data_IF_539511360293
#
_entry.id   IF_539511360293
#
_cell.length_a   1.000
_cell.length_b   1.000
_cell.length_c   1.000
_cell.angle_alpha   90.00
_cell.angle_beta   90.00
_cell.angle_gamma   90.00
#
_symmetry.space_group_name_H-M   'P 1'
#
loop_
_entity.id
_entity.type
_entity.pdbx_description
1 polymer ?
#
# COMPACT_ATOMS: atom_id res chain seq x y z
N UNK A 1 19.96 -31.95 29.21
CA UNK A 1 18.14 -31.89 28.99
C UNK A 1 18.01 -29.85 29.42
N UNK A 2 18.16 -29.69 27.84
CA UNK A 2 17.12 -29.08 27.18
C UNK A 2 15.85 -28.56 27.70
N UNK A 3 15.49 -27.36 27.44
CA UNK A 3 15.28 -26.54 26.25
C UNK A 3 14.95 -25.12 26.59
N UNK A 4 15.57 -24.08 25.46
CA UNK A 4 15.73 -22.83 25.79
C UNK A 4 14.62 -22.09 24.41
N UNK A 5 13.93 -21.01 24.18
CA UNK A 5 12.94 -20.80 23.42
C UNK A 5 13.36 -20.57 22.03
N UNK A 6 12.78 -20.73 20.93
CA UNK A 6 13.19 -20.94 19.92
C UNK A 6 11.76 -20.68 18.79
N UNK A 7 10.68 -19.95 19.24
CA UNK A 7 9.28 -19.69 18.58
C UNK A 7 8.79 -18.37 18.14
N UNK A 8 9.95 -17.60 18.31
CA UNK A 8 9.15 -15.81 18.31
C UNK A 8 10.22 -15.46 16.78
N UNK A 9 11.19 -16.25 16.42
CA UNK A 9 11.95 -15.80 15.40
C UNK A 9 11.25 -15.88 13.97
N UNK A 10 10.38 -16.64 13.61
CA UNK A 10 9.73 -17.38 12.33
C UNK A 10 8.52 -16.09 12.46
N UNK A 11 7.96 -15.33 12.19
CA UNK A 11 7.58 -14.19 12.01
C UNK A 11 7.81 -12.67 11.52
N UNK A 12 8.85 -12.35 11.98
CA UNK A 12 9.68 -11.17 11.37
C UNK A 12 10.59 -11.60 10.22
N UNK A 13 10.76 -12.62 9.87
CA UNK A 13 11.63 -13.42 8.61
C UNK A 13 10.79 -13.37 7.09
N UNK A 14 8.89 -13.35 7.61
CA UNK A 14 7.80 -13.62 6.73
C UNK A 14 7.98 -12.31 5.66
N UNK A 15 8.59 -10.82 6.04
CA UNK A 15 8.34 -9.93 5.85
C UNK A 15 9.77 -9.44 4.85
N UNK A 16 10.90 -9.82 5.13
CA UNK A 16 11.87 -9.36 4.90
C UNK A 16 12.83 -10.56 4.25
N UNK A 17 12.30 -11.73 4.15
CA UNK A 17 13.11 -12.94 3.37
C UNK A 17 12.43 -13.04 2.23
N UNK A 18 11.45 -12.72 1.61
CA UNK A 18 11.21 -13.05 0.44
C UNK A 18 11.85 -12.87 -0.56
N UNK A 19 13.23 -11.88 -0.43
CA UNK A 19 14.38 -12.89 -0.94
C UNK A 19 15.01 -13.40 -1.32
N UNK A 20 14.20 -14.68 -1.07
CA UNK A 20 14.92 -15.93 -0.83
C UNK A 20 14.95 -16.22 -2.28
N UNK A 21 16.38 -16.05 -3.04
CA UNK A 21 16.84 -16.61 -4.11
C UNK A 21 15.80 -16.94 -5.21
N UNK A 22 14.88 -16.48 -5.63
CA UNK A 22 14.65 -16.41 -7.05
C UNK A 22 15.41 -16.37 -7.83
N UNK A 23 15.48 -17.90 -8.85
CA UNK A 23 16.31 -17.95 -9.85
C UNK A 23 15.43 -16.88 -10.91
N UNK A 24 16.07 -15.91 -10.71
CA UNK A 24 15.48 -14.44 -11.42
C UNK A 24 15.00 -14.94 -12.96
N UNK A 25 13.51 -15.37 -12.57
CA UNK A 25 12.79 -14.87 -14.33
C UNK A 25 13.19 -14.05 -14.57
N UNK A 26 14.12 -13.65 -15.98
CA UNK A 26 14.52 -12.60 -16.15
C UNK A 26 13.06 -12.37 -17.03
N UNK A 27 12.49 -10.91 -16.63
CA UNK A 27 11.26 -10.36 -17.28
C UNK A 27 11.72 -9.35 -18.24
N UNK A 28 11.32 -9.00 -19.52
CA UNK A 28 11.78 -8.13 -20.42
C UNK A 28 10.73 -7.16 -20.27
N UNK A 29 11.85 -5.87 -21.04
CA UNK A 29 10.22 -4.69 -21.23
C UNK A 29 10.39 -4.58 -22.94
N UNK A 30 9.41 -4.14 -23.43
CA UNK A 30 9.49 -4.29 -24.78
C UNK A 30 8.68 -2.45 -24.86
N UNK A 31 9.35 -1.87 -26.19
CA UNK A 31 8.85 -0.47 -26.37
C UNK A 31 8.79 -0.67 -27.70
N UNK A 32 8.76 0.44 -28.05
CA UNK A 32 8.23 0.98 -29.89
C UNK A 32 7.04 1.95 -30.28
N UNK A 33 7.29 2.46 -31.23
CA UNK A 33 6.64 3.63 -31.67
C UNK A 33 5.63 3.49 -33.03
N UNK A 34 4.81 3.80 -32.52
CA UNK A 34 3.71 3.91 -34.07
C UNK A 34 3.41 5.31 -34.81
N UNK A 35 3.74 4.97 -35.92
CA UNK A 35 3.69 5.65 -36.75
C UNK A 35 2.17 5.48 -38.02
N UNK A 36 1.90 6.71 -38.58
CA UNK A 36 0.91 6.69 -39.67
C UNK A 36 1.55 7.56 -40.95
N UNK A 37 1.76 6.66 -42.02
CA UNK A 37 1.88 7.92 -42.70
C UNK A 37 0.52 8.22 -43.75
N UNK A 38 0.83 9.50 -44.10
CA UNK A 38 0.38 10.50 -44.46
C UNK A 38 0.39 10.81 -46.20
N UNK A 39 -0.60 10.87 -46.70
CA UNK A 39 -0.64 11.16 -48.05
C UNK A 39 0.38 12.39 -49.05
N UNK A 40 0.87 13.09 -48.15
CA UNK A 40 2.35 13.91 -48.31
C UNK A 40 3.38 13.00 -48.26
N UNK A 41 3.26 12.20 -47.71
CA UNK A 41 4.75 11.20 -47.23
C UNK A 41 5.40 11.55 -46.02
N UNK A 42 4.53 12.09 -45.16
CA UNK A 42 5.38 12.67 -43.83
C UNK A 42 4.45 11.39 -43.26
N UNK A 43 5.08 11.20 -41.80
CA UNK A 43 4.54 9.95 -41.13
C UNK A 43 3.84 10.95 -39.49
N UNK A 44 2.83 10.61 -39.21
CA UNK A 44 2.71 11.05 -37.79
C UNK A 44 2.35 10.30 -36.68
N UNK A 45 2.35 9.81 -35.46
CA UNK A 45 2.49 9.58 -34.64
C UNK A 45 0.63 9.12 -34.42
N UNK A 46 0.49 7.70 -34.09
CA UNK A 46 -0.92 7.21 -34.24
C UNK A 46 -0.67 7.12 -32.85
N UNK A 47 -1.81 7.82 -31.92
CA UNK A 47 -2.31 8.00 -30.43
C UNK A 47 -3.22 6.70 -30.29
N UNK A 48 -3.18 6.07 -29.07
CA UNK A 48 -3.92 4.77 -29.06
C UNK A 48 -4.29 3.44 -29.76
N UNK A 49 -2.92 4.03 -30.72
CA UNK A 49 -2.87 2.39 -31.69
C UNK A 49 -3.14 0.91 -30.68
N UNK A 50 -3.79 -0.13 -30.66
CA UNK A 50 -4.19 -1.14 -30.58
C UNK A 50 -2.73 -2.02 -30.41
N UNK A 51 -1.80 -2.39 -29.28
CA UNK A 51 -0.92 -3.20 -29.83
C UNK A 51 -1.22 -4.94 -28.85
N UNK A 52 -1.35 -5.60 -29.67
CA UNK A 52 -1.69 -6.53 -29.37
C UNK A 52 -0.17 -7.78 -29.47
N UNK A 53 -0.32 -8.17 -28.22
CA UNK A 53 1.35 -9.01 -27.72
C UNK A 53 0.74 -10.42 -28.12
N UNK A 54 1.00 -11.26 -28.84
CA UNK A 54 0.86 -12.84 -28.42
C UNK A 54 1.56 -13.55 -28.26
N UNK A 55 1.45 -15.01 -27.43
CA UNK A 55 3.21 -15.79 -27.43
C UNK A 55 2.28 -16.90 -28.66
N UNK A 56 3.56 -17.04 -29.85
CA UNK A 56 3.31 -18.25 -30.70
C UNK A 56 3.47 -19.33 -30.05
N UNK A 57 3.89 -20.02 -29.04
CA UNK A 57 4.50 -21.30 -28.72
C UNK A 57 3.53 -21.99 -27.36
N UNK A 58 2.72 -20.86 -26.57
CA UNK A 58 1.60 -21.22 -25.76
C UNK A 58 0.70 -20.49 -26.21
N UNK A 59 -0.32 -20.52 -25.17
CA UNK A 59 -1.67 -19.47 -24.87
C UNK A 59 -1.29 -18.65 -24.00
N UNK A 60 -0.59 -17.07 -24.47
CA UNK A 60 -0.74 -16.17 -23.65
C UNK A 60 -0.91 -15.27 -24.64
N UNK A 61 -1.67 -14.23 -24.32
CA UNK A 61 -1.30 -12.70 -24.92
C UNK A 61 -2.07 -11.44 -23.98
N UNK A 62 -1.66 -10.35 -24.53
CA UNK A 62 -1.82 -9.00 -23.74
C UNK A 62 -1.84 -8.09 -24.87
N UNK A 63 -2.67 -7.07 -24.18
CA UNK A 63 -3.18 -5.87 -25.31
C UNK A 63 -2.91 -4.85 -24.96
N UNK A 64 -2.28 -4.04 -25.16
CA UNK A 64 -1.56 -2.54 -24.53
C UNK A 64 -2.26 -1.40 -25.89
N UNK A 65 -1.67 0.08 -25.20
CA UNK A 65 -2.23 0.88 -26.41
C UNK A 65 -1.14 1.95 -25.98
N UNK A 66 -0.91 3.13 -27.57
CA UNK A 66 -0.08 3.45 -27.91
C UNK A 66 -0.47 4.93 -27.02
N UNK A 67 0.61 5.53 -26.54
CA UNK A 67 0.71 6.97 -25.42
C UNK A 67 0.15 7.94 -26.90
N UNK A 68 0.12 9.53 -25.91
CA UNK A 68 -0.12 10.81 -26.98
C UNK A 68 1.26 10.83 -27.96
N UNK A 69 2.34 10.38 -27.87
CA UNK A 69 3.37 10.59 -28.88
C UNK A 69 3.70 9.15 -29.42
N UNK A 70 2.71 8.55 -29.73
CA UNK A 70 2.83 6.66 -30.19
C UNK A 70 3.56 6.09 -29.86
N UNK A 71 3.70 6.33 -28.59
CA UNK A 71 4.65 5.17 -28.01
C UNK A 71 4.19 4.13 -27.50
N UNK A 72 4.66 2.77 -27.19
CA UNK A 72 3.93 2.01 -26.31
C UNK A 72 5.61 1.36 -25.78
N UNK A 73 4.99 1.31 -24.03
CA UNK A 73 5.95 0.08 -23.63
C UNK A 73 5.01 -0.38 -22.89
N UNK A 74 5.68 -2.03 -22.80
CA UNK A 74 4.66 -3.08 -21.94
C UNK A 74 6.24 -3.61 -21.03
N UNK A 75 6.26 -3.92 -19.62
CA UNK A 75 6.94 -4.38 -18.73
C UNK A 75 6.41 -5.77 -18.06
N UNK A 76 7.45 -6.56 -17.76
CA UNK A 76 7.04 -8.18 -17.75
C UNK A 76 6.83 -8.78 -18.41
N UNK A 77 7.14 -8.77 -19.48
CA UNK A 77 7.13 -9.85 -20.56
C UNK A 77 8.21 -11.30 -20.46
N UNK A 78 7.77 -12.30 -20.03
CA UNK A 78 8.73 -13.09 -20.27
C UNK A 78 9.87 -13.30 -20.75
N UNK A 79 11.09 -12.99 -20.81
CA UNK A 79 12.55 -13.48 -21.32
C UNK A 79 12.64 -14.69 -22.32
N UNK A 80 11.80 -15.54 -22.00
CA UNK A 80 12.18 -16.92 -23.13
C UNK A 80 10.29 -16.89 -23.78
N UNK A 81 10.36 -16.95 -24.51
CA UNK A 81 9.36 -17.24 -25.68
C UNK A 81 9.45 -16.98 -26.93
N UNK A 82 8.53 -16.95 -27.74
CA UNK A 82 8.65 -16.39 -29.23
C UNK A 82 7.40 -16.41 -29.29
N UNK A 83 6.95 -14.83 -30.03
CA UNK A 83 5.92 -13.64 -30.02
C UNK A 83 5.90 -13.23 -31.23
N UNK A 84 3.94 -12.88 -31.13
CA UNK A 84 4.07 -11.82 -32.28
C UNK A 84 3.21 -10.89 -32.13
N UNK A 85 3.35 -9.91 -32.42
CA UNK A 85 3.22 -8.45 -32.37
C UNK A 85 2.32 -8.40 -33.34
N UNK A 86 0.55 -7.56 -33.02
CA UNK A 86 0.11 -6.85 -34.10
C UNK A 86 -0.28 -5.58 -33.48
N UNK A 87 -0.79 -4.55 -34.93
CA UNK A 87 -0.71 -3.14 -34.59
C UNK A 87 -1.67 -2.90 -35.17
N UNK A 88 -3.43 -2.60 -34.51
CA UNK A 88 -4.43 -1.60 -35.67
C UNK A 88 -4.33 -0.31 -34.84
N UNK A 89 -4.96 0.49 -35.48
CA UNK A 89 -5.75 1.91 -35.40
C UNK A 89 -6.75 2.35 -36.02
N UNK A 90 -7.75 2.98 -36.56
CA UNK A 90 -8.90 3.71 -36.88
C UNK A 90 -8.23 4.19 -37.99
N UNK A 91 -8.66 4.07 -39.57
CA UNK A 91 -8.19 4.21 -40.39
C UNK A 91 -6.45 3.87 -41.20
N UNK A 92 -6.24 3.42 -40.34
CA UNK A 92 -4.81 2.40 -40.58
C UNK A 92 -4.93 0.34 -41.39
N UNK A 93 -4.68 0.82 -42.06
CA UNK A 93 -4.07 -1.08 -42.24
C UNK A 93 -3.22 -1.84 -41.28
N UNK A 94 -3.91 -2.73 -40.38
CA UNK A 94 -2.79 -3.51 -39.37
C UNK A 94 -1.47 -3.59 -40.38
N UNK A 95 -0.61 -3.72 -39.32
CA UNK A 95 0.79 -4.40 -39.19
C UNK A 95 1.09 -5.15 -38.09
N UNK A 96 2.18 -6.50 -38.91
CA UNK A 96 2.23 -7.13 -37.29
C UNK A 96 3.86 -7.52 -38.04
N UNK A 97 4.63 -7.99 -36.92
CA UNK A 97 5.74 -8.70 -36.97
C UNK A 97 5.64 -10.67 -35.97
N UNK A 98 6.38 -11.67 -36.90
CA UNK A 98 5.77 -12.78 -36.00
C UNK A 98 7.59 -13.38 -35.82
N UNK A 99 7.55 -14.26 -34.60
CA UNK A 99 9.12 -14.58 -34.73
C UNK A 99 9.86 -13.79 -33.81
N UNK A 100 9.30 -12.90 -33.00
CA UNK A 100 9.96 -11.79 -32.24
C UNK A 100 10.48 -12.54 -30.55
N UNK A 101 11.97 -12.22 -31.19
CA UNK A 101 12.51 -12.71 -28.88
C UNK A 101 12.76 -11.53 -28.71
N UNK A 102 12.04 -11.13 -27.66
CA UNK A 102 12.36 -10.02 -26.91
C UNK A 102 13.58 -9.74 -26.24
N UNK A 103 14.65 -10.69 -26.42
CA UNK A 103 16.01 -10.54 -25.52
C UNK A 103 17.06 -10.22 -27.07
N UNK A 104 16.29 -9.96 -27.70
CA UNK A 104 17.10 -9.73 -29.46
C UNK A 104 16.37 -8.40 -29.40
N UNK A 105 15.19 -8.10 -29.76
CA UNK A 105 14.63 -6.98 -30.28
C UNK A 105 13.75 -6.27 -29.28
N UNK A 106 14.42 -5.59 -28.57
CA UNK A 106 13.79 -4.65 -27.49
C UNK A 106 12.86 -3.51 -27.93
N UNK A 107 13.21 -2.77 -28.92
CA UNK A 107 12.29 -1.91 -29.77
C UNK A 107 11.67 -2.58 -31.05
N UNK A 108 10.54 -2.48 -30.98
CA UNK A 108 9.85 -2.70 -32.08
C UNK A 108 8.77 -1.87 -32.75
N UNK A 109 9.43 -1.00 -33.54
CA UNK A 109 8.49 0.20 -34.11
C UNK A 109 7.63 -0.13 -35.48
N UNK A 110 6.78 1.05 -35.73
CA UNK A 110 5.73 0.17 -36.58
C UNK A 110 5.09 1.52 -37.47
N UNK A 111 5.23 1.61 -38.58
CA UNK A 111 4.71 2.70 -39.48
C UNK A 111 3.57 1.84 -40.33
N UNK A 112 2.51 2.38 -39.98
CA UNK A 112 1.23 2.06 -40.62
C UNK A 112 1.24 2.63 -42.16
N UNK A 113 0.60 2.16 -42.99
CA UNK A 113 -0.26 2.54 -44.06
C UNK A 113 -1.94 2.98 -43.93
N UNK A 114 -2.61 3.72 -44.30
CA UNK A 114 -3.68 4.31 -44.41
C UNK A 114 -4.44 2.82 -45.23
N UNK A 115 -5.58 2.63 -44.24
CA UNK A 115 -6.34 1.39 -44.81
C UNK A 115 -7.99 1.29 -43.99
N UNK A 116 -8.53 -0.09 -43.65
CA UNK A 116 -9.59 0.01 -42.88
C UNK A 116 -10.21 -0.14 -41.25
N UNK A 117 -9.21 -0.09 -40.39
CA UNK A 117 -8.72 0.18 -39.57
C UNK A 117 -9.17 -1.68 -38.60
N UNK A 118 -8.82 -2.54 -39.47
CA UNK A 118 -8.96 -3.62 -38.96
C UNK A 118 -8.20 -4.48 -38.15
N UNK A 119 -8.29 -5.46 -37.40
CA UNK A 119 -7.38 -5.91 -36.42
C UNK A 119 -7.18 -7.41 -36.27
N UNK A 120 -5.49 -7.77 -36.29
CA UNK A 120 -5.66 -9.17 -36.57
C UNK A 120 -5.34 -10.36 -35.33
N UNK A 121 -6.03 -11.39 -35.84
CA UNK A 121 -5.72 -12.45 -34.50
C UNK A 121 -4.71 -13.32 -34.84
N UNK A 122 -4.10 -13.72 -34.46
CA UNK A 122 -3.21 -14.62 -33.92
C UNK A 122 -3.33 -15.96 -34.78
N UNK A 123 -4.61 -16.42 -35.05
CA UNK A 123 -4.70 -17.40 -36.05
C UNK A 123 -4.82 -16.99 -37.58
N UNK A 124 -4.82 -15.55 -38.05
CA UNK A 124 -4.53 -15.07 -39.09
C UNK A 124 -3.17 -14.44 -39.38
N UNK A 125 -2.60 -14.32 -38.25
CA UNK A 125 -0.95 -14.06 -38.57
C UNK A 125 -0.69 -15.36 -38.86
N UNK A 126 -0.61 -16.31 -38.54
CA UNK A 126 -0.23 -17.39 -38.32
C UNK A 126 -0.54 -17.73 -39.81
N UNK A 127 -1.63 -17.78 -40.29
CA UNK A 127 -1.52 -17.94 -41.94
C UNK A 127 -0.87 -17.09 -42.75
N UNK A 128 -0.90 -15.87 -42.50
CA UNK A 128 0.08 -14.25 -43.03
C UNK A 128 1.24 -14.73 -43.63
N UNK A 129 2.07 -15.45 -42.31
CA UNK A 129 3.82 -15.89 -42.37
C UNK A 129 4.07 -17.12 -43.04
N UNK A 130 2.82 -17.53 -43.39
CA UNK A 130 2.82 -18.54 -44.31
C UNK A 130 3.08 -17.91 -46.21
N UNK A 131 2.77 -16.98 -46.03
CA UNK A 131 2.19 -16.59 -47.81
C UNK A 131 3.41 -15.34 -48.27
N UNK A 132 4.26 -14.83 -47.09
CA UNK A 132 5.38 -13.35 -47.58
C UNK A 132 4.82 -12.35 -46.78
N UNK A 133 5.55 -12.30 -45.32
CA UNK A 133 5.30 -11.25 -44.90
C UNK A 133 6.51 -10.89 -44.60
N UNK A 134 7.60 -9.69 -45.00
CA UNK A 134 8.89 -9.18 -44.48
C UNK A 134 10.05 -10.40 -43.24
N UNK A 135 10.69 -11.35 -43.98
CA UNK A 135 11.82 -11.67 -42.91
C UNK A 135 12.90 -10.94 -42.68
N UNK A 136 12.65 -11.20 -41.69
CA UNK A 136 14.23 -10.65 -40.64
C UNK A 136 15.07 -11.62 -41.31
N UNK A 137 16.58 -11.36 -41.74
CA UNK A 137 17.27 -12.58 -41.70
C UNK A 137 18.00 -12.92 -40.62
N UNK A 138 17.93 -14.10 -39.75
CA UNK A 138 18.57 -14.66 -39.18
C UNK A 138 17.88 -15.78 -38.29
N UNK A 139 18.42 -16.44 -38.92
CA UNK A 139 18.31 -17.96 -37.18
C UNK A 139 17.40 -19.00 -37.49
N UNK A 140 17.67 -20.19 -38.31
CA UNK A 140 16.90 -21.44 -38.38
C UNK A 140 16.51 -21.67 -36.79
N UNK A 141 15.15 -21.92 -36.28
CA UNK A 141 15.22 -22.09 -34.75
C UNK A 141 15.26 -23.50 -34.39
N UNK A 142 16.27 -23.48 -33.31
CA UNK A 142 16.50 -24.83 -32.45
C UNK A 142 15.37 -25.48 -32.01
N UNK A 143 15.10 -26.73 -32.00
CA UNK A 143 14.15 -27.43 -31.38
C UNK A 143 13.97 -27.43 -30.07
N UNK A 144 13.07 -26.32 -29.53
CA UNK A 144 12.97 -26.22 -28.06
C UNK A 144 12.92 -27.44 -27.31
N UNK A 145 14.11 -27.22 -26.51
CA UNK A 145 14.22 -28.24 -25.56
C UNK A 145 13.28 -28.80 -24.19
N UNK A 146 12.85 -30.23 -23.89
CA UNK A 146 11.75 -30.28 -22.67
C UNK A 146 12.78 -29.70 -21.89
N UNK A 147 13.56 -29.07 -21.50
CA UNK A 147 14.22 -28.64 -20.59
C UNK A 147 14.04 -26.47 -20.29
N UNK A 148 13.66 -25.98 -21.61
CA UNK A 148 13.88 -24.60 -22.11
C UNK A 148 11.97 -24.58 -21.95
N UNK A 149 10.97 -25.74 -22.07
CA UNK A 149 9.47 -25.45 -21.60
C UNK A 149 9.24 -25.44 -20.32
N UNK A 150 10.04 -26.35 -19.62
CA UNK A 150 10.04 -26.75 -18.16
C UNK A 150 10.40 -25.06 -17.84
N UNK A 151 11.30 -24.90 -18.34
CA UNK A 151 12.02 -22.96 -17.69
C UNK A 151 10.77 -22.25 -17.76
N UNK A 152 9.68 -22.27 -19.10
CA UNK A 152 8.88 -21.23 -19.82
C UNK A 152 7.74 -21.41 -18.71
N UNK A 153 7.66 -23.01 -18.33
CA UNK A 153 6.18 -23.21 -17.36
C UNK A 153 6.67 -22.67 -16.06
N UNK A 154 8.12 -22.97 -15.41
CA UNK A 154 7.79 -22.46 -14.08
C UNK A 154 7.64 -20.92 -14.23
N UNK A 155 8.36 -19.80 -15.21
CA UNK A 155 8.52 -18.26 -15.07
C UNK A 155 7.02 -17.85 -15.07
N UNK A 156 6.42 -18.96 -15.96
CA UNK A 156 4.85 -18.35 -15.67
C UNK A 156 4.13 -18.62 -15.16
N UNK A 157 4.40 -19.56 -14.31
CA UNK A 157 3.87 -19.79 -12.84
C UNK A 157 4.06 -18.71 -11.56
N UNK A 158 5.34 -18.39 -12.07
CA UNK A 158 6.03 -17.17 -10.83
C UNK A 158 5.48 -15.43 -11.35
N UNK A 159 5.17 -15.77 -12.63
CA UNK A 159 4.30 -14.57 -13.06
C UNK A 159 3.23 -14.45 -12.63
N UNK A 160 2.51 -15.64 -13.05
CA UNK A 160 0.55 -15.35 -12.85
C UNK A 160 0.46 -15.20 -10.89
N UNK A 161 1.46 -15.84 -10.18
CA UNK A 161 1.86 -15.22 -9.20
C UNK A 161 1.96 -14.29 -8.80
N UNK A 162 2.98 -13.62 -9.15
CA UNK A 162 3.30 -11.52 -9.10
C UNK A 162 2.09 -11.05 -9.47
N UNK A 163 1.42 -11.09 -10.77
CA UNK A 163 0.87 -10.61 -11.55
C UNK A 163 -0.73 -10.58 -10.39
N UNK A 164 -1.33 -12.17 -9.51
CA UNK A 164 -2.11 -12.34 -8.59
C UNK A 164 -2.18 -11.34 -7.65
N UNK A 165 -0.90 -11.41 -7.19
CA UNK A 165 -0.06 -10.66 -5.94
C UNK A 165 -0.60 -9.07 -6.31
N UNK A 166 0.05 -8.63 -7.36
CA UNK A 166 -0.20 -7.06 -8.06
C UNK A 166 -1.55 -6.93 -8.17
N UNK A 167 -2.47 -7.64 -8.36
CA UNK A 167 -4.06 -7.32 -8.27
C UNK A 167 -4.16 -7.47 -6.98
N UNK A 168 -4.53 -8.35 -5.96
CA UNK A 168 -4.22 -8.51 -4.66
C UNK A 168 -3.86 -7.12 -4.47
N UNK A 169 -2.65 -6.40 -4.01
CA UNK A 169 -2.35 -5.19 -3.58
C UNK A 169 -3.08 -3.91 -4.30
N UNK A 170 -3.19 -3.69 -5.31
CA UNK A 170 -3.95 -3.07 -6.19
C UNK A 170 -5.49 -2.60 -5.57
N UNK A 171 -6.33 -4.18 -5.71
CA UNK A 171 -7.91 -3.84 -5.05
C UNK A 171 -7.63 -3.63 -3.27
N UNK A 172 -6.43 -4.03 -2.34
CA UNK A 172 -6.31 -3.72 -1.24
C UNK A 172 -5.66 -2.58 -1.46
N UNK A 173 -5.01 -1.67 -2.17
CA UNK A 173 -5.11 -0.03 -1.92
C UNK A 173 -5.93 0.67 -2.10
N UNK A 174 -7.08 0.17 -2.71
CA UNK A 174 -8.22 0.67 -3.72
C UNK A 174 -9.39 0.64 -1.98
N UNK A 175 -9.16 -0.21 -1.46
CA UNK A 175 -10.03 -0.25 -0.17
C UNK A 175 -9.82 0.45 0.82
N UNK A 176 -8.52 0.61 1.03
CA UNK A 176 -7.65 0.98 2.33
C UNK A 176 -7.81 2.82 1.77
N UNK A 177 -7.43 3.51 0.87
CA UNK A 177 -8.00 4.75 0.32
C UNK A 177 -9.35 5.03 0.23
N UNK A 178 -10.35 4.40 0.02
CA UNK A 178 -11.81 4.30 0.06
C UNK A 178 -12.35 4.73 1.22
N UNK A 179 -11.99 3.48 2.22
CA UNK A 179 -12.35 3.38 3.95
C UNK A 179 -11.62 4.45 4.79
N UNK A 180 -9.96 4.87 4.52
CA UNK A 180 -9.33 5.80 5.48
C UNK A 180 -10.07 7.28 5.13
N UNK A 181 -10.50 7.41 3.76
CA UNK A 181 -11.32 8.61 3.34
C UNK A 181 -12.61 8.64 4.49
N UNK A 182 -13.59 7.66 4.13
CA UNK A 182 -14.85 7.78 4.32
C UNK A 182 -14.87 7.74 5.83
N UNK A 183 -13.72 7.06 6.52
CA UNK A 183 -13.81 6.43 7.88
C UNK A 183 -13.24 7.96 8.46
N UNK A 184 -12.46 9.34 8.11
CA UNK A 184 -11.86 10.08 8.46
C UNK A 184 -13.04 11.31 8.14
N UNK A 185 -14.08 11.69 7.31
CA UNK A 185 -15.31 12.06 7.00
C UNK A 185 -15.69 11.69 8.16
N UNK A 186 -16.41 10.69 8.46
CA UNK A 186 -17.26 10.29 9.82
C UNK A 186 -16.43 10.48 11.14
N UNK A 187 -15.85 10.24 11.36
CA UNK A 187 -14.46 10.76 12.50
C UNK A 187 -15.17 12.33 12.97
N UNK A 188 -14.29 13.12 11.83
CA UNK A 188 -14.60 14.66 12.04
C UNK A 188 -16.06 15.45 11.87
N UNK A 189 -17.21 14.32 11.51
CA UNK A 189 -19.04 14.47 12.25
C UNK A 189 -18.87 14.11 13.05
N UNK A 190 -18.25 13.24 13.68
CA UNK A 190 -18.36 12.62 14.72
C UNK A 190 -19.31 11.20 14.82
N UNK A 191 -19.91 10.84 14.15
CA UNK A 191 -20.16 9.68 13.45
C UNK A 191 -19.45 8.62 13.58
N UNK A 192 -19.52 8.51 14.76
CA UNK A 192 -17.98 6.89 15.64
C UNK A 192 -18.82 5.83 15.04
N UNK A 193 -19.51 5.41 14.87
CA UNK A 193 -19.82 3.80 14.63
C UNK A 193 -19.50 3.77 13.23
N UNK A 194 -19.82 4.59 12.53
CA UNK A 194 -19.69 4.73 11.34
C UNK A 194 -18.48 4.95 10.98
N UNK A 195 -17.74 5.52 11.68
CA UNK A 195 -15.85 5.79 11.36
C UNK A 195 -15.08 4.40 11.53
N UNK A 196 -15.69 3.82 12.71
CA UNK A 196 -15.09 2.81 13.31
C UNK A 196 -15.44 1.03 12.08
N UNK A 197 -16.04 1.71 11.54
CA UNK A 197 -17.06 0.38 10.71
C UNK A 197 -15.93 0.90 9.74
N UNK A 198 -16.33 1.71 8.73
CA UNK A 198 -15.03 2.06 7.89
C UNK A 198 -13.50 1.54 8.27
N UNK A 199 -12.99 1.97 8.98
CA UNK A 199 -11.54 1.79 9.46
C UNK A 199 -11.22 0.26 9.57
N UNK A 200 -12.25 -0.42 10.45
CA UNK A 200 -12.40 -2.26 10.06
C UNK A 200 -12.72 -2.78 8.68
N UNK A 201 -13.29 -2.14 8.08
CA UNK A 201 -13.14 -2.71 6.55
C UNK A 201 -12.09 -2.58 6.16
N UNK A 202 -11.64 -1.58 5.95
CA UNK A 202 -10.04 -1.40 5.62
C UNK A 202 -8.91 -2.10 6.40
N UNK A 203 -9.00 -2.62 7.68
CA UNK A 203 -7.69 -3.30 7.80
C UNK A 203 -8.44 -4.65 7.79
N UNK A 204 -9.22 -5.48 7.24
CA UNK A 204 -10.27 -6.54 6.71
C UNK A 204 -9.20 -6.46 5.46
N UNK A 205 -8.78 -5.56 4.69
CA UNK A 205 -8.40 -5.25 3.79
C UNK A 205 -6.54 -5.35 3.55
N UNK A 206 -6.12 -4.48 4.45
CA UNK A 206 -5.42 -4.15 4.90
C UNK A 206 -4.64 -4.24 6.16
N UNK A 207 -4.26 -5.75 7.05
CA UNK A 207 -4.46 -5.61 8.53
C UNK A 207 -3.19 -4.98 8.98
N UNK A 208 -2.24 -4.75 8.11
CA UNK A 208 -1.18 -3.89 8.70
C UNK A 208 -0.78 -2.53 8.19
N UNK A 209 -1.74 -1.55 8.24
CA UNK A 209 -1.95 -0.12 8.07
C UNK A 209 -2.27 0.53 9.19
N UNK A 210 -0.89 1.00 9.64
CA UNK A 210 -1.04 1.96 10.71
C UNK A 210 -1.99 3.12 10.99
N UNK A 211 -1.79 4.14 10.15
CA UNK A 211 -3.00 4.93 9.87
C UNK A 211 -4.29 4.38 9.97
N UNK A 212 -5.01 3.49 9.50
CA UNK A 212 -5.86 2.79 10.10
C UNK A 212 -6.15 2.89 10.89
N UNK A 213 -5.59 1.74 12.17
CA UNK A 213 -5.40 1.33 13.53
C UNK A 213 -5.13 2.45 14.43
N UNK A 214 -4.54 3.73 14.49
CA UNK A 214 -4.25 4.84 14.82
C UNK A 214 -5.63 5.69 14.76
N UNK A 215 -6.42 5.52 13.36
CA UNK A 215 -7.77 6.35 13.48
C UNK A 215 -8.93 5.60 14.14
N UNK A 216 -8.63 4.06 13.90
CA UNK A 216 -9.82 3.28 14.86
C UNK A 216 -9.12 3.82 16.49
N UNK A 217 -8.46 3.51 16.65
CA UNK A 217 -8.03 3.54 18.32
C UNK A 217 -8.63 5.46 18.52
N UNK A 218 -8.43 6.32 18.21
CA UNK A 218 -9.21 7.66 18.17
C UNK A 218 -10.72 7.14 18.21
N UNK A 219 -11.41 7.05 17.22
CA UNK A 219 -12.93 6.01 17.45
C UNK A 219 -13.32 5.67 18.39
N UNK A 220 -12.17 5.01 18.75
CA UNK A 220 -12.97 4.23 19.93
C UNK A 220 -13.06 4.47 20.98
N UNK A 221 -11.84 5.22 21.08
CA UNK A 221 -11.40 6.56 22.45
C UNK A 221 -12.64 6.97 22.76
N UNK A 222 -13.44 7.98 21.71
CA UNK A 222 -14.09 8.61 21.55
C UNK A 222 -15.67 8.25 21.73
N UNK A 223 -15.37 6.92 21.07
CA UNK A 223 -17.25 6.20 21.97
C UNK A 223 -17.55 5.92 22.89
N UNK A 224 -16.43 5.49 23.41
CA UNK A 224 -16.04 4.83 24.75
C UNK A 224 -16.37 5.92 25.71
N UNK A 225 -15.97 6.93 25.49
CA UNK A 225 -16.09 8.59 26.36
C UNK A 225 -17.66 8.77 26.23
N UNK A 226 -18.35 8.87 25.20
CA UNK A 226 -19.79 8.96 24.95
C UNK A 226 -20.69 8.00 25.86
N UNK A 227 -20.43 6.75 25.47
CA UNK A 227 -21.10 5.93 26.23
C UNK A 227 -20.75 5.26 27.90
N UNK A 228 -19.65 6.24 28.41
CA UNK A 228 -19.29 6.14 29.72
C UNK A 228 -20.55 8.01 30.25
N UNK A 229 -20.28 8.58 29.03
CA UNK A 229 -20.83 9.44 29.91
C UNK A 229 -22.83 9.40 29.54
N UNK A 230 -22.77 8.37 29.05
CA UNK A 230 -24.91 8.34 28.81
C UNK A 230 -24.53 7.21 30.01
N UNK A 231 -23.65 6.83 30.19
CA UNK A 231 -23.72 5.41 31.54
C UNK A 231 -24.01 6.27 32.44
N UNK A 232 -23.25 7.57 33.03
CA UNK A 232 -22.91 8.32 34.17
C UNK A 232 -24.84 8.36 34.59
N UNK A 233 -25.81 8.77 33.59
CA UNK A 233 -26.55 9.71 33.26
C UNK A 233 -27.98 8.84 33.53
N UNK A 234 -27.62 7.17 33.28
CA UNK A 234 -28.79 6.44 33.53
C UNK A 234 -29.17 6.43 34.72
N UNK A 235 -30.45 6.20 34.85
CA UNK A 235 -30.90 5.53 36.13
C UNK A 235 -31.33 4.20 36.26
N UNK A 236 -31.36 3.57 35.34
CA UNK A 236 -31.69 2.03 35.02
C UNK A 236 -29.93 1.40 35.01
N UNK A 237 -30.20 0.72 36.11
CA UNK A 237 -28.97 0.03 36.94
C UNK A 237 -28.36 -1.02 35.77
N UNK A 238 -29.18 -1.82 35.01
CA UNK A 238 -28.88 -2.79 33.74
C UNK A 238 -27.89 -1.81 32.78
N UNK A 239 -28.79 -0.65 32.36
CA UNK A 239 -28.19 0.11 31.24
C UNK A 239 -27.06 0.72 31.22
N UNK A 240 -27.09 0.91 32.81
CA UNK A 240 -25.80 2.02 33.21
C UNK A 240 -24.48 0.88 33.77
N UNK A 241 -24.81 -0.27 33.62
CA UNK A 241 -23.82 -1.67 33.86
C UNK A 241 -23.29 -1.76 32.50
N UNK A 242 -24.52 -2.10 31.48
CA UNK A 242 -23.81 -2.07 29.78
C UNK A 242 -22.67 -1.23 29.22
N UNK A 243 -23.23 0.31 29.87
CA UNK A 243 -23.08 1.10 29.37
C UNK A 243 -21.61 1.01 29.88
N UNK A 244 -21.22 1.11 31.21
CA UNK A 244 -19.74 0.84 31.31
C UNK A 244 -19.47 0.12 31.15
N UNK A 245 -19.58 -1.54 30.75
CA UNK A 245 -18.81 -2.18 29.97
C UNK A 245 -18.24 -1.83 28.76
N UNK A 246 -19.53 -1.34 27.84
CA UNK A 246 -19.04 -1.14 26.54
C UNK A 246 -17.91 0.15 26.42
N UNK A 247 -17.71 1.05 27.49
CA UNK A 247 -16.74 2.01 27.51
C UNK A 247 -15.43 1.29 27.78
N UNK A 248 -15.50 0.42 29.08
CA UNK A 248 -14.25 -0.05 29.04
C UNK A 248 -13.99 -1.47 27.84
N UNK A 249 -14.34 -2.01 27.13
CA UNK A 249 -14.55 -2.70 26.16
C UNK A 249 -13.92 -1.45 25.06
N UNK A 250 -14.62 -0.48 24.39
CA UNK A 250 -13.70 0.28 22.96
C UNK A 250 -12.08 0.67 23.94
N UNK A 251 -12.27 1.48 24.87
CA UNK A 251 -10.46 1.53 25.91
C UNK A 251 -10.16 0.41 25.33
N UNK A 252 -10.43 -0.43 25.71
CA UNK A 252 -9.03 -2.15 25.57
C UNK A 252 -9.03 -2.17 24.32
N UNK A 253 -9.92 -1.99 23.03
CA UNK A 253 -9.42 -2.33 21.94
C UNK A 253 -9.03 -1.04 21.20
N UNK A 254 -9.41 0.42 21.60
CA UNK A 254 -8.36 1.41 20.94
C UNK A 254 -6.93 1.26 21.43
N UNK A 255 -6.57 0.75 23.06
CA UNK A 255 -5.49 0.01 23.45
C UNK A 255 -4.43 -0.70 22.53
N UNK A 256 -5.49 -1.77 22.03
CA UNK A 256 -5.18 -2.54 21.00
C UNK A 256 -4.58 -2.59 20.18
N UNK A 257 -5.50 -1.10 19.20
CA UNK A 257 -5.31 -0.86 17.82
C UNK A 257 -4.03 -0.16 17.78
N UNK A 258 -3.60 0.96 18.73
CA UNK A 258 -3.09 1.57 18.74
C UNK A 258 -1.37 1.08 19.69
N UNK A 259 -1.55 0.09 19.77
CA UNK A 259 -0.29 -1.17 20.46
C UNK A 259 0.44 -1.63 19.39
N UNK A 260 -0.79 -1.71 18.37
CA UNK A 260 -0.60 -2.30 17.14
C UNK A 260 0.14 -1.63 15.90
N UNK A 261 -0.40 -0.16 16.15
CA UNK A 261 0.31 0.72 15.43
C UNK A 261 1.58 1.55 15.70
N UNK A 262 2.08 1.29 17.25
CA UNK A 262 3.29 1.25 17.16
C UNK A 262 4.72 -0.11 16.98
N UNK A 263 3.94 -0.85 16.95
CA UNK A 263 4.84 -1.98 16.60
C UNK A 263 4.75 -1.85 14.62
N UNK A 264 3.54 -1.49 14.43
CA UNK A 264 3.97 -1.35 12.77
C UNK A 264 4.90 -0.79 12.21
N UNK A 265 4.92 0.92 12.78
CA UNK A 265 5.71 1.87 12.58
C UNK A 265 7.40 1.54 13.05
N UNK A 266 7.37 0.97 14.03
CA UNK A 266 8.38 0.38 14.62
C UNK A 266 9.63 -0.84 13.61
N UNK A 267 8.35 -1.63 12.81
CA UNK A 267 9.26 -2.47 11.90
C UNK A 267 9.21 -1.91 10.82
N UNK A 268 8.55 -0.40 10.21
CA UNK A 268 8.92 0.10 8.97
C UNK A 268 10.44 0.59 9.02
N UNK A 269 11.25 0.38 9.59
CA UNK A 269 13.24 0.59 9.27
C UNK A 269 13.19 2.25 8.71
N UNK A 270 13.81 3.01 10.29
CA UNK A 270 13.66 4.66 9.36
C UNK A 270 14.73 4.79 8.36
N UNK A 271 15.43 3.84 7.96
CA UNK A 271 16.28 4.13 7.16
C UNK A 271 16.49 3.52 5.83
N UNK A 272 16.09 3.86 4.97
CA UNK A 272 15.79 3.87 3.35
C UNK A 272 15.43 4.45 2.49
N UNK A 273 16.26 4.58 1.06
CA UNK A 273 16.81 5.81 0.20
C UNK A 273 15.69 6.16 -0.16
N UNK A 274 14.34 5.46 -0.22
CA UNK A 274 13.07 6.40 -0.47
C UNK A 274 11.97 6.66 0.85
N UNK A 275 12.60 6.69 2.21
CA UNK A 275 11.77 6.75 3.45
C UNK A 275 11.46 8.34 3.67
N UNK A 276 10.35 8.97 3.19
CA UNK A 276 10.14 10.37 4.05
C UNK A 276 10.40 10.77 5.65
N UNK A 277 11.36 11.08 5.76
CA UNK A 277 11.82 10.70 7.57
C UNK A 277 10.88 11.84 7.98
N UNK A 278 10.18 12.76 7.61
CA UNK A 278 9.19 13.43 8.30
C UNK A 278 7.75 12.70 8.48
N UNK A 279 7.35 12.52 6.91
CA UNK A 279 6.14 11.57 7.05
C UNK A 279 5.72 10.18 8.24
N UNK A 280 7.62 9.27 8.60
CA UNK A 280 7.81 8.70 9.61
C UNK A 280 7.51 8.99 10.62
N UNK A 281 8.49 10.27 11.03
CA UNK A 281 7.71 10.70 12.54
C UNK A 281 6.76 11.20 12.89
N UNK A 282 6.16 11.93 12.03
CA UNK A 282 5.10 12.31 11.91
C UNK A 282 3.74 10.75 12.95
N UNK A 283 4.04 10.04 11.67
CA UNK A 283 3.60 8.42 11.87
C UNK A 283 3.93 7.80 13.55
N UNK A 284 4.88 8.12 13.41
CA UNK A 284 5.44 7.30 14.81
C UNK A 284 5.11 8.32 16.11
N UNK A 285 4.81 9.05 15.80
CA UNK A 285 4.22 10.39 17.12
C UNK A 285 3.23 10.46 17.53
N UNK A 286 2.02 9.73 16.22
CA UNK A 286 1.09 9.82 16.37
C UNK A 286 0.27 8.59 16.94
N UNK A 287 1.06 7.27 16.53
CA UNK A 287 1.02 6.40 17.10
C UNK A 287 1.54 6.12 18.58
N UNK A 288 2.22 6.79 19.19
CA UNK A 288 2.66 6.28 20.80
C UNK A 288 1.47 7.52 21.04
N UNK A 289 1.27 8.83 20.66
CA UNK A 289 0.31 9.61 21.43
C UNK A 289 -0.98 8.97 21.60
N UNK A 290 -1.47 8.11 20.37
CA UNK A 290 -2.88 7.13 20.16
C UNK A 290 -2.71 6.40 21.41
N UNK A 291 -1.33 5.35 21.40
CA UNK A 291 -0.95 4.30 22.63
C UNK A 291 -1.40 4.93 24.37
N UNK A 292 -0.57 6.56 24.16
CA UNK A 292 -0.32 6.55 25.62
C UNK A 292 -1.94 7.11 26.07
N UNK A 293 -2.84 8.04 25.04
CA UNK A 293 -4.30 8.13 25.57
C UNK A 293 -5.32 7.29 25.74
N UNK A 294 -5.05 5.95 24.97
CA UNK A 294 -5.73 4.92 25.26
C UNK A 294 -5.59 3.82 26.59
N UNK A 295 -4.12 4.00 26.74
CA UNK A 295 -3.91 3.15 27.84
C UNK A 295 -3.78 3.92 28.84
N UNK A 296 -3.95 5.45 29.09
CA UNK A 296 -4.22 6.24 30.21
C UNK A 296 -5.53 5.95 30.91
N UNK A 297 -6.70 5.64 29.58
CA UNK A 297 -8.06 5.20 30.19
C UNK A 297 -8.36 4.02 30.68
N UNK A 298 -7.43 2.39 29.91
CA UNK A 298 -7.29 1.63 30.67
C UNK A 298 -6.73 1.52 31.97
N UNK A 299 -5.72 2.04 32.25
CA UNK A 299 -5.35 2.09 33.54
C UNK A 299 -6.20 3.24 34.69
N UNK A 300 -6.94 4.14 34.21
CA UNK A 300 -7.89 4.84 35.14
C UNK A 300 -9.61 4.37 35.04
N UNK A 301 -9.89 3.84 34.05
CA UNK A 301 -11.46 2.91 34.03
C UNK A 301 -11.65 1.87 33.88
N UNK A 302 -10.43 0.52 33.21
CA UNK A 302 -10.78 -1.01 32.87
C UNK A 302 -10.12 -1.11 34.09
N UNK A 303 -8.62 -1.52 34.19
CA UNK A 303 -7.67 -2.16 34.86
C UNK A 303 -6.57 -1.07 35.25
N UNK A 304 -6.44 -0.77 36.95
CA UNK A 304 -5.78 0.01 37.28
C UNK A 304 -4.16 -0.91 37.46
N UNK A 305 -4.25 -1.92 37.29
CA UNK A 305 -3.07 -2.86 37.37
C UNK A 305 -1.99 -2.33 36.22
N UNK A 306 -2.77 -1.51 35.23
CA UNK A 306 -2.00 -1.45 33.89
C UNK A 306 -1.60 0.11 33.96
N UNK A 307 -1.18 0.62 35.18
CA UNK A 307 -0.71 1.83 35.57
C UNK A 307 0.50 2.40 35.05
N UNK A 308 1.25 1.02 35.25
CA UNK A 308 2.84 1.46 34.92
C UNK A 308 3.02 1.03 33.25
N UNK A 309 2.19 0.08 32.65
CA UNK A 309 2.39 -0.04 31.02
C UNK A 309 1.61 1.93 30.43
N UNK A 310 0.72 1.95 31.36
CA UNK A 310 0.14 3.79 30.96
C UNK A 310 1.15 5.17 30.78
N UNK A 311 2.20 4.73 31.86
CA UNK A 311 3.21 5.79 31.93
C UNK A 311 4.40 5.67 31.24
N UNK A 312 4.88 3.81 30.71
CA UNK A 312 5.32 3.77 29.94
C UNK A 312 4.98 4.10 28.50
N UNK A 313 3.66 4.18 28.26
CA UNK A 313 3.40 4.53 27.00
C UNK A 313 3.26 5.72 25.65
N UNK A 314 3.67 6.78 26.85
CA UNK A 314 4.03 8.39 26.63
C UNK A 314 6.02 7.49 25.66
N UNK A 315 6.63 6.75 25.87
CA UNK A 315 8.16 6.21 25.90
C UNK A 315 7.83 5.30 24.12
N UNK A 316 8.73 6.18 23.23
CA UNK A 316 8.47 4.89 21.59
C UNK A 316 9.30 3.87 22.33
N UNK A 317 9.21 2.85 21.65
CA UNK A 317 9.95 1.45 22.25
C UNK A 317 11.36 1.19 22.12
N UNK A 318 12.64 1.71 22.95
CA UNK A 318 13.48 1.80 23.31
C UNK A 318 14.21 3.20 24.31
N UNK A 319 12.99 3.88 24.12
CA UNK A 319 13.55 5.11 25.29
C UNK A 319 13.06 4.64 26.76
N UNK A 320 12.72 3.78 27.22
CA UNK A 320 12.27 3.07 28.25
C UNK A 320 13.24 3.60 29.73
N UNK A 321 14.49 3.91 29.64
CA UNK A 321 15.40 3.91 30.30
C UNK A 321 16.13 5.33 30.31
N UNK A 322 15.54 6.33 29.76
CA UNK A 322 15.94 7.70 29.45
C UNK A 322 15.02 8.72 30.36
N UNK A 323 14.32 8.45 30.98
CA UNK A 323 13.49 9.30 31.84
C UNK A 323 13.09 8.13 33.25
N UNK A 324 13.85 8.13 34.03
CA UNK A 324 14.53 7.53 34.88
C UNK A 324 14.59 8.81 35.80
N UNK A 325 13.58 9.65 36.23
CA UNK A 325 13.54 10.97 37.05
C UNK A 325 12.01 11.99 37.40
N UNK A 326 11.90 11.26 38.28
CA UNK A 326 11.15 12.43 39.26
C UNK A 326 9.75 13.29 39.08
N UNK A 327 8.81 12.55 39.22
CA UNK A 327 7.35 13.69 39.78
C UNK A 327 6.09 13.12 39.58
N UNK A 328 6.02 12.24 38.53
CA UNK A 328 4.30 12.39 37.96
C UNK A 328 3.72 10.60 39.04
N UNK A 329 4.64 9.74 39.30
CA UNK A 329 3.70 8.65 40.05
C UNK A 329 3.38 9.11 41.79
N UNK A 330 4.12 9.94 42.28
CA UNK A 330 3.95 10.59 43.32
C UNK A 330 2.42 11.65 43.08
N UNK A 331 2.02 12.31 42.44
CA UNK A 331 1.01 13.19 42.28
C UNK A 331 -0.37 12.60 42.15
N UNK A 332 0.35 11.75 40.62
CA UNK A 332 -1.54 11.07 40.92
C UNK A 332 -1.93 10.17 42.19
N UNK A 333 -0.94 9.53 43.02
CA UNK A 333 -1.64 9.18 44.42
C UNK A 333 -2.15 9.91 45.63
N UNK A 334 -1.99 11.73 45.34
CA UNK A 334 -2.60 12.37 46.03
C UNK A 334 -3.19 13.49 45.34
N UNK A 335 -4.81 13.30 44.76
CA UNK A 335 -5.20 13.80 44.15
C UNK A 335 -5.88 15.54 44.61
N UNK A 336 -5.26 16.36 44.47
CA UNK A 336 -4.78 17.64 44.29
C UNK A 336 -4.47 18.18 43.06
N UNK A 337 -4.70 18.57 41.69
CA UNK A 337 -4.74 19.56 41.08
C UNK A 337 -5.04 20.76 41.23
N UNK A 338 -3.95 21.93 41.50
CA UNK A 338 -4.60 23.24 41.85
C UNK A 338 -3.36 23.66 40.33
N UNK A 339 -4.63 24.51 39.09
CA UNK A 339 -3.89 25.12 38.25
C UNK A 339 -2.79 26.65 38.82
N UNK A 340 -1.43 26.47 38.26
CA UNK A 340 -1.28 27.77 38.40
C UNK A 340 -1.25 28.81 37.50
N UNK A 341 -1.98 30.05 38.26
CA UNK A 341 -2.01 31.24 37.66
C UNK A 341 -0.88 31.74 37.71
N UNK A 342 -0.26 31.75 36.35
CA UNK A 342 0.81 32.92 36.17
C UNK A 342 0.34 34.66 36.16
N UNK A 343 0.60 35.07 37.63
CA UNK A 343 0.69 35.77 38.05
C UNK A 343 1.93 36.81 37.31
N UNK A 344 1.76 37.18 36.19
CA UNK A 344 2.56 38.29 35.62
C UNK A 344 2.64 39.89 36.79
N UNK A 345 3.52 40.11 37.32
CA UNK A 345 4.11 41.03 38.10
C UNK A 345 3.73 42.05 37.36
N UNK A 346 3.13 43.53 37.91
CA UNK A 346 2.48 44.72 37.87
C UNK A 346 4.30 45.36 38.59
N UNK A 347 4.98 45.84 37.50
CA UNK A 347 6.08 46.74 38.09
C UNK A 347 5.93 48.15 37.44
N UNK A 348 5.16 48.74 38.80
CA UNK A 348 5.31 50.15 39.00
C UNK A 348 6.15 50.84 38.49
N UNK A 349 6.20 51.63 36.98
CA UNK A 349 7.04 52.95 37.15
C UNK A 349 6.57 53.97 36.85
N UNK A 350 7.09 54.63 38.42
CA UNK A 350 6.45 56.18 38.45
C UNK A 350 6.97 57.01 37.01
N UNK A 351 6.18 58.38 36.60
CA UNK A 351 7.16 59.21 35.88
C UNK A 351 7.44 60.12 37.09
N UNK A 352 8.38 60.41 36.35
CA UNK A 352 8.56 62.23 37.46
C UNK A 352 7.79 62.80 36.15
N UNK A 353 7.50 64.09 36.21
CA UNK A 353 6.60 65.07 35.64
C UNK A 353 7.27 66.02 35.12
N UNK A 354 7.31 67.17 34.23
CA UNK A 354 7.36 69.01 34.14
C UNK A 354 9.02 69.01 33.33
N UNK A 355 9.07 69.13 32.27
CA UNK A 355 9.19 70.28 31.75
C UNK A 355 8.76 70.22 29.97
#
# INVERSE_FOLDING_TARGET
>A
MRFKPLLHAFAAAVVLAACGVIASAQVTQINGKVTLKQADGTTVPVVGAQIDIYRTDIKWEDHIKTNKKGEYMHAGIPFVGTYALAVSAPGARPAYISGVRFSQNPTNDFQLDPGDGSRLTLDQIKTAGATGGSKSPGGGAPAVSKEDKAKAEEAQRQMAEVNKKNEEITKGNEVVNRTFKAGNDALNAGHLDEAITQYQEGLAARPDEAALLINLSEALRRRGVERYNAAIKSADGDAKTQGFDAAKKDWSDAATAAGKAVELVKAASPTGENINQAAYAQNRNSAISSRALAMRLVATKVDQTKAAEALAANQGPGEEGQYQGRGFADHLRRGRYRPGYRRGAESARREPGRH
#
